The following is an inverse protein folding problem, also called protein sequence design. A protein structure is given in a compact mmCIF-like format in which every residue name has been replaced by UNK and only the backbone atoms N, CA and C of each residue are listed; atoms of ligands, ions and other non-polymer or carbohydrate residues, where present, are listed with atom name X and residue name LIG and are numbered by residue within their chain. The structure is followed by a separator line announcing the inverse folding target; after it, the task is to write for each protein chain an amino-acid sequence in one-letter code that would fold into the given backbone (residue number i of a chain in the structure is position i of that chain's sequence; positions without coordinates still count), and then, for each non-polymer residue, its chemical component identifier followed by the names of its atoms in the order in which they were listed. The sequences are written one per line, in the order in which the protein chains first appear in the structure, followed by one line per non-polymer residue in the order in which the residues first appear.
data_IF_442544486841
#
_entry.id   IF_442544486841
#
_cell.length_a   1.000
_cell.length_b   1.000
_cell.length_c   1.000
_cell.angle_alpha   90.00
_cell.angle_beta   90.00
_cell.angle_gamma   90.00
#
_symmetry.space_group_name_H-M   'P 1'
#
loop_
_entity.id
_entity.type
_entity.pdbx_description
1 polymer ?
#
# COMPACT_ATOMS: atom_id res chain seq x y z
N UNK A 1 -23.54 -4.23 -14.38
CA UNK A 1 -22.07 -4.21 -13.75
C UNK A 1 -22.13 -4.99 -12.14
N UNK A 2 -22.82 -4.85 -11.64
CA UNK A 2 -22.93 -5.44 -9.99
C UNK A 2 -22.23 -6.89 -10.30
N UNK A 3 -22.52 -7.95 -10.97
CA UNK A 3 -21.41 -8.87 -10.73
C UNK A 3 -20.13 -8.84 -10.73
N UNK A 4 -19.80 -7.80 -11.90
CA UNK A 4 -18.60 -7.29 -11.97
C UNK A 4 -17.81 -6.74 -11.09
N UNK A 5 -18.58 -5.77 -10.58
CA UNK A 5 -18.02 -4.73 -9.90
C UNK A 5 -17.24 -6.16 -8.05
N UNK A 6 -18.60 -6.63 -7.94
CA UNK A 6 -18.67 -7.51 -6.96
C UNK A 6 -16.93 -8.38 -6.63
N UNK A 7 -16.73 -9.01 -8.05
CA UNK A 7 -15.55 -9.39 -8.16
C UNK A 7 -14.56 -9.00 -9.26
N UNK A 8 -14.10 -7.38 -8.27
CA UNK A 8 -13.35 -6.63 -8.86
C UNK A 8 -12.24 -6.35 -7.78
N UNK A 9 -11.57 -6.25 -7.99
CA UNK A 9 -10.12 -5.35 -7.09
C UNK A 9 -9.53 -4.92 -7.95
N UNK A 10 -9.52 -3.02 -7.33
CA UNK A 10 -8.71 -1.94 -7.75
C UNK A 10 -7.54 -1.90 -7.05
N UNK A 11 -6.27 -1.89 -7.10
CA UNK A 11 -5.39 -1.55 -6.50
C UNK A 11 -4.44 -0.47 -7.26
N UNK A 12 -4.68 0.65 -6.39
CA UNK A 12 -4.04 1.84 -7.48
C UNK A 12 -2.37 2.46 -6.19
N UNK A 13 -1.45 2.25 -7.10
CA UNK A 13 -0.28 2.59 -6.15
C UNK A 13 1.14 2.99 -7.10
N UNK A 14 2.26 3.20 -6.56
CA UNK A 14 3.24 3.99 -7.44
C UNK A 14 4.07 3.79 -6.48
N UNK A 15 5.20 3.31 -7.23
CA UNK A 15 6.37 3.58 -6.70
C UNK A 15 7.55 5.00 -6.55
N UNK A 16 6.95 6.15 -6.90
CA UNK A 16 7.17 7.47 -6.59
C UNK A 16 6.54 7.99 -5.59
N UNK A 17 6.80 8.19 -4.18
CA UNK A 17 6.56 9.00 -3.55
C UNK A 17 6.50 10.30 -3.44
N UNK A 18 6.70 11.42 -2.43
CA UNK A 18 6.41 12.29 -3.06
C UNK A 18 7.45 13.11 -1.90
N UNK A 19 8.41 13.76 -1.77
CA UNK A 19 9.04 14.78 -0.71
C UNK A 19 8.14 15.20 -0.07
N UNK A 20 8.22 15.70 1.51
CA UNK A 20 7.59 16.53 2.13
C UNK A 20 8.11 17.90 1.76
N UNK A 21 9.48 18.59 1.76
CA UNK A 21 10.13 19.39 1.57
C UNK A 21 9.84 19.96 0.05
N UNK A 22 9.84 21.19 -0.16
CA UNK A 22 9.75 22.07 -1.58
C UNK A 22 11.46 21.59 -2.37
N UNK A 23 11.40 21.87 -3.30
CA UNK A 23 12.52 21.73 -3.80
C UNK A 23 12.72 23.00 -4.94
N UNK A 24 13.94 23.03 -5.41
CA UNK A 24 14.44 24.09 -5.69
C UNK A 24 13.75 25.22 -6.97
N UNK A 25 12.68 24.08 -7.17
CA UNK A 25 11.91 24.26 -8.65
C UNK A 25 10.00 25.24 -8.19
N UNK A 26 10.19 25.34 -6.63
CA UNK A 26 9.15 24.92 -5.85
C UNK A 26 7.63 23.88 -6.48
N UNK A 27 8.57 23.11 -6.30
CA UNK A 27 7.95 21.49 -6.56
C UNK A 27 8.42 20.61 -5.61
N UNK A 28 7.95 19.16 -5.45
CA UNK A 28 8.68 18.53 -4.65
C UNK A 28 9.49 16.89 -5.76
N UNK A 29 10.22 16.22 -4.83
CA UNK A 29 11.00 15.51 -5.47
C UNK A 29 10.66 14.18 -5.56
N UNK A 30 11.22 12.98 -6.05
CA UNK A 30 10.59 11.84 -5.55
C UNK A 30 10.82 11.47 -4.28
N UNK A 31 10.30 10.58 -3.53
CA UNK A 31 10.35 10.23 -2.26
C UNK A 31 9.57 8.98 -1.46
N UNK A 32 9.76 8.66 -0.49
CA UNK A 32 9.61 6.99 0.21
C UNK A 32 8.42 6.56 0.09
N UNK A 33 7.70 7.70 0.84
CA UNK A 33 6.14 7.17 1.38
C UNK A 33 4.84 7.33 0.70
N UNK A 34 3.96 7.23 -0.44
CA UNK A 34 2.31 7.24 -1.08
C UNK A 34 1.80 6.53 -0.08
N UNK A 35 0.71 6.99 -0.82
CA UNK A 35 -0.86 5.76 -0.10
C UNK A 35 -0.88 5.07 -1.17
N UNK A 36 -1.65 3.87 -1.66
CA UNK A 36 -2.29 2.84 -1.87
C UNK A 36 -3.73 2.76 -1.50
N UNK A 37 -4.36 2.73 -2.37
CA UNK A 37 -5.93 2.62 -2.56
C UNK A 37 -6.19 1.36 -2.67
N UNK A 38 -7.13 0.62 -2.17
CA UNK A 38 -7.42 -0.79 -2.42
C UNK A 38 -9.32 -0.65 -2.77
N UNK A 39 -10.07 -0.84 -3.63
CA UNK A 39 -11.37 -0.43 -3.71
C UNK A 39 -11.53 -1.60 -4.14
N UNK A 40 -12.93 -1.77 -4.08
CA UNK A 40 -13.80 -3.31 -4.82
C UNK A 40 -14.96 -3.00 -4.26
N UNK A 41 -15.89 -4.03 -4.58
CA UNK A 41 -17.41 -4.78 -4.39
C UNK A 41 -16.75 -5.47 -2.93
N UNK A 42 -16.18 -6.34 -3.36
CA UNK A 42 -15.94 -7.42 -1.91
C UNK A 42 -14.89 -6.45 -1.02
N UNK A 43 -14.29 -5.27 -1.18
CA UNK A 43 -13.28 -4.76 -0.16
C UNK A 43 -14.03 -4.21 0.85
N UNK A 44 -13.37 -4.73 2.02
CA UNK A 44 -13.90 -3.97 3.39
C UNK A 44 -13.22 -2.51 3.50
N UNK A 45 -13.94 -1.72 3.06
CA UNK A 45 -13.60 -0.55 2.60
C UNK A 45 -14.65 0.38 4.03
N UNK A 46 -13.78 1.64 3.47
CA UNK A 46 -14.63 2.67 4.81
C UNK A 46 -13.62 3.26 6.15
N UNK A 47 -12.05 2.10 5.19
CA UNK A 47 -10.89 2.70 6.94
C UNK A 47 -9.49 3.26 5.55
N UNK A 48 -8.51 3.76 6.99
CA UNK A 48 -7.43 4.00 7.19
C UNK A 48 -6.79 3.22 7.51
N UNK A 49 -5.53 2.69 6.62
CA UNK A 49 -5.23 1.20 7.02
C UNK A 49 -3.82 1.69 7.56
N UNK A 50 -2.70 1.18 8.39
CA UNK A 50 -1.42 1.72 8.65
C UNK A 50 -0.98 2.70 9.67
N UNK A 51 0.08 3.22 10.49
CA UNK A 51 0.38 4.17 10.64
C UNK A 51 0.42 5.37 10.21
N UNK A 52 -0.03 6.47 10.52
CA UNK A 52 0.55 7.95 10.25
C UNK A 52 0.92 8.80 11.32
N UNK A 53 2.35 8.34 11.02
CA UNK A 53 3.04 9.31 12.48
C UNK A 53 2.77 10.76 12.18
N UNK A 54 2.49 11.79 11.18
CA UNK A 54 2.59 12.90 11.27
C UNK A 54 3.41 13.77 9.85
N UNK A 55 3.59 14.87 10.28
CA UNK A 55 4.61 15.46 8.88
C UNK A 55 5.70 16.29 9.84
N UNK A 56 5.63 16.32 11.25
CA UNK A 56 6.94 17.13 12.18
C UNK A 56 8.17 16.15 11.68
N UNK A 57 9.38 17.19 11.43
CA UNK A 57 10.40 16.61 11.17
C UNK A 57 10.72 15.45 12.01
N UNK A 58 11.12 14.71 12.74
CA UNK A 58 11.25 14.23 13.90
C UNK A 58 10.53 12.89 13.30
N UNK A 59 9.16 13.19 12.44
CA UNK A 59 8.54 11.83 12.08
C UNK A 59 8.94 11.54 10.78
N UNK A 60 9.56 12.32 9.97
CA UNK A 60 10.06 11.78 8.34
C UNK A 60 11.43 11.22 8.54
N UNK A 61 10.88 10.03 7.48
CA UNK A 61 12.26 9.54 6.83
C UNK A 61 13.31 10.48 6.38
N UNK A 62 14.22 10.09 7.41
CA UNK A 62 15.95 10.95 6.90
C UNK A 62 15.54 12.52 6.69
N UNK A 63 14.31 13.11 7.65
CA UNK A 63 14.21 14.17 7.95
C UNK A 63 13.45 14.95 6.28
N UNK A 64 13.03 14.43 5.69
CA UNK A 64 13.08 14.80 4.20
C UNK A 64 11.37 13.75 3.64
N UNK A 65 11.55 12.74 3.90
CA UNK A 65 10.19 11.47 3.08
C UNK A 65 9.40 11.56 4.30
N UNK A 66 8.21 11.49 3.95
CA UNK A 66 7.27 9.91 4.29
C UNK A 66 7.70 8.77 4.59
N UNK A 67 7.47 8.57 6.13
CA UNK A 67 7.94 7.42 6.89
C UNK A 67 6.99 6.44 6.28
N UNK A 68 7.83 5.48 5.40
CA UNK A 68 6.93 4.10 5.02
C UNK A 68 6.38 3.46 6.33
N UNK A 69 5.44 2.90 6.57
CA UNK A 69 4.60 2.63 7.52
C UNK A 69 4.07 0.96 7.14
N UNK A 70 3.60 0.69 6.05
CA UNK A 70 3.04 -0.42 5.37
C UNK A 70 3.84 -0.90 3.87
N UNK A 71 4.66 -1.90 4.03
CA UNK A 71 4.73 -3.01 3.16
C UNK A 71 4.14 -2.97 1.76
N UNK A 72 4.23 -2.58 0.56
CA UNK A 72 2.93 -2.90 -0.39
C UNK A 72 2.75 -4.06 -0.38
N UNK A 73 3.63 -5.25 -0.14
CA UNK A 73 3.49 -6.75 -0.16
C UNK A 73 2.52 -7.39 0.95
N UNK A 74 2.25 -6.76 2.26
CA UNK A 74 1.04 -6.36 2.96
C UNK A 74 -0.21 -6.29 2.25
N UNK A 75 -0.09 -5.07 1.49
CA UNK A 75 -1.37 -5.13 0.61
C UNK A 75 -1.88 -5.76 -0.18
N UNK A 76 -0.70 -6.18 -1.01
CA UNK A 76 -1.15 -6.72 -2.35
C UNK A 76 -1.35 -8.63 -2.09
N UNK A 77 -0.50 -8.75 -0.81
CA UNK A 77 -0.72 -10.31 -0.66
C UNK A 77 -2.07 -10.65 -0.33
N UNK A 78 -2.85 -10.24 0.74
CA UNK A 78 -4.31 -10.57 0.41
C UNK A 78 -5.25 -11.06 -0.94
N UNK A 79 -4.23 -9.48 -1.72
CA UNK A 79 -5.43 -9.56 -2.99
C UNK A 79 -5.26 -10.85 -3.87
N UNK A 80 -3.70 -11.47 -3.74
CA UNK A 80 -3.50 -12.38 -4.60
C UNK A 80 -3.72 -13.94 -3.74
N UNK A 81 -4.04 -14.01 -2.49
CA UNK A 81 -4.45 -15.00 -1.74
C UNK A 81 -5.98 -15.09 -1.87
N UNK A 82 -6.72 -14.00 -1.46
CA UNK A 82 -8.06 -14.31 -1.09
C UNK A 82 -8.82 -14.41 -2.38
N UNK A 83 -8.86 -13.34 -2.90
CA UNK A 83 -9.11 -12.97 -4.58
C UNK A 83 -8.98 -13.65 -5.58
N UNK A 84 -7.46 -13.96 -5.60
CA UNK A 84 -7.26 -14.81 -6.84
C UNK A 84 -7.14 -16.03 -6.64
N UNK A 85 -7.24 -16.12 -5.33
CA UNK A 85 -6.93 -17.76 -4.61
C UNK A 85 -5.91 -18.33 -4.89
N UNK A 86 -5.00 -17.72 -5.10
CA UNK A 86 -3.36 -18.38 -5.09
C UNK A 86 -2.95 -18.85 -4.09
N UNK A 87 -2.30 -20.07 -3.99
CA UNK A 87 -2.12 -20.98 -2.97
C UNK A 87 -0.65 -20.19 -2.62
N UNK A 88 -0.22 -21.05 -1.26
CA UNK A 88 1.39 -20.23 -0.49
C UNK A 88 2.27 -20.46 -1.63
N UNK A 89 2.20 -21.94 -1.97
CA UNK A 89 3.59 -22.20 -2.53
C UNK A 89 3.90 -21.43 -3.53
N UNK A 90 3.12 -20.89 -4.36
CA UNK A 90 3.06 -20.03 -5.05
C UNK A 90 3.33 -18.81 -4.99
N UNK A 91 2.76 -18.20 -3.89
CA UNK A 91 2.83 -16.56 -3.34
C UNK A 91 3.96 -17.05 -2.73
N UNK A 92 4.90 -17.87 -2.22
CA UNK A 92 6.62 -17.90 -1.69
C UNK A 92 6.94 -17.39 -3.23
N UNK A 93 6.89 -17.92 -4.07
CA UNK A 93 7.42 -17.66 -5.65
C UNK A 93 7.31 -16.07 -6.01
N UNK A 94 5.95 -15.82 -5.57
CA UNK A 94 6.03 -14.24 -6.67
C UNK A 94 6.86 -13.07 -5.11
N UNK A 95 6.52 -13.49 -4.08
CA UNK A 95 7.12 -12.88 -2.60
C UNK A 95 7.95 -13.63 -2.14
N UNK A 96 9.00 -13.74 -2.60
CA UNK A 96 10.14 -14.98 -1.90
C UNK A 96 10.50 -14.43 -0.49
N UNK A 97 10.68 -15.29 0.11
CA UNK A 97 11.04 -14.54 1.81
C UNK A 97 10.13 -13.63 2.75
N UNK A 98 9.47 -13.50 2.46
CA UNK A 98 8.35 -12.40 2.27
C UNK A 98 7.65 -12.96 3.68
N UNK A 99 7.48 -12.29 5.08
CA UNK A 99 6.27 -12.94 5.78
C UNK A 99 5.80 -11.57 6.10
N UNK A 100 4.10 -11.91 6.04
CA UNK A 100 3.57 -10.45 6.40
C UNK A 100 3.96 -10.40 7.92
N UNK A 101 3.54 -9.51 8.50
CA UNK A 101 3.98 -9.34 10.31
C UNK A 101 2.36 -8.59 10.64
N UNK A 102 1.41 -8.59 9.36
CA UNK A 102 -0.04 -7.61 9.60
C UNK A 102 -1.28 -8.40 8.80
N UNK A 103 -2.21 -8.63 9.50
CA UNK A 103 -3.37 -8.67 8.34
C UNK A 103 -4.37 -7.07 8.56
N UNK A 104 -4.18 -7.14 7.25
CA UNK A 104 -5.08 -5.34 7.04
C UNK A 104 -6.61 -6.13 6.73
N UNK A 105 -6.63 -7.06 6.56
CA UNK A 105 -8.28 -7.47 6.63
C UNK A 105 -8.87 -6.79 5.39
N UNK A 106 -8.51 -6.98 3.99
CA UNK A 106 -8.65 -6.26 3.26
C UNK A 106 -10.31 -6.58 2.11
N UNK A 107 -10.31 -7.88 2.46
CA UNK A 107 -11.34 -9.04 1.51
C UNK A 107 -12.05 -9.79 2.36
#
# INVERSE_FOLDING_TARGET
LEPIYADTVIVVMSEFGRTLAENGNKGTDHGHGNVMWVLGGGVRGGKVYGEWPGLAESQLYEKRDLAVTTDFRDVLMPVLREHMEIGDSNLAQIFPGFRSNQNLGLL
#
